data_IF_808570246297
#
_entry.id   IF_808570246297
#
_cell.length_a   1.000
_cell.length_b   1.000
_cell.length_c   1.000
_cell.angle_alpha   90.00
_cell.angle_beta   90.00
_cell.angle_gamma   90.00
#
_symmetry.space_group_name_H-M   'P 1'
#
loop_
_entity.id
_entity.type
_entity.pdbx_description
1 polymer ?
#
# COMPACT_ATOMS: atom_id res chain seq x y z
N UNK A 1 -5.47 8.10 -18.30
CA UNK A 1 -3.92 7.43 -18.43
C UNK A 1 -3.74 6.73 -16.93
N UNK A 2 -2.72 5.54 -16.95
CA UNK A 2 -2.45 4.82 -15.59
C UNK A 2 -1.00 5.15 -15.62
N UNK A 3 -0.14 4.45 -14.45
CA UNK A 3 0.76 4.27 -14.38
C UNK A 3 1.55 2.93 -13.23
N UNK A 4 2.95 2.87 -13.57
CA UNK A 4 3.62 1.73 -12.59
C UNK A 4 4.58 1.84 -11.81
N UNK A 5 4.43 1.96 -10.80
CA UNK A 5 5.82 2.06 -9.64
C UNK A 5 5.92 0.47 -9.75
N UNK A 6 7.51 0.78 -9.80
CA UNK A 6 8.45 -0.78 -9.60
C UNK A 6 9.13 -0.44 -8.24
N UNK A 7 9.00 -1.12 -7.75
CA UNK A 7 10.14 -1.24 -6.27
C UNK A 7 11.45 -2.07 -6.31
N UNK A 8 12.62 -1.90 -6.67
CA UNK A 8 13.71 -2.82 -6.74
C UNK A 8 14.45 -2.89 -5.03
N UNK A 9 14.84 -4.01 -4.90
CA UNK A 9 15.78 -3.96 -3.80
C UNK A 9 16.39 -4.73 -4.03
N UNK A 10 17.87 -4.95 -3.10
CA UNK A 10 19.18 -5.62 -3.30
C UNK A 10 18.54 -6.60 -2.43
N UNK A 11 19.41 -7.84 -2.32
CA UNK A 11 19.77 -9.28 -1.98
C UNK A 11 20.57 -9.20 -0.17
N UNK A 12 21.40 -7.57 -0.53
CA UNK A 12 22.01 -7.55 0.77
C UNK A 12 21.22 -7.83 2.07
N UNK A 13 19.68 -7.38 1.85
CA UNK A 13 19.26 -7.51 2.88
C UNK A 13 18.30 -8.71 3.41
N UNK A 14 18.52 -9.64 2.84
CA UNK A 14 17.76 -11.25 3.07
C UNK A 14 17.88 -11.96 3.69
N UNK A 15 18.87 -11.55 4.94
CA UNK A 15 18.84 -12.16 6.51
C UNK A 15 18.29 -11.24 7.07
N UNK A 16 18.27 -9.98 6.89
CA UNK A 16 17.72 -8.83 7.72
C UNK A 16 16.31 -8.42 8.35
N UNK A 17 15.72 -8.49 9.19
CA UNK A 17 14.41 -7.99 9.89
C UNK A 17 14.89 -6.03 9.29
N UNK A 18 14.11 -5.91 8.12
CA UNK A 18 14.33 -4.46 7.74
C UNK A 18 12.87 -4.27 6.98
N UNK A 19 12.24 -3.30 7.87
CA UNK A 19 10.88 -2.37 7.17
C UNK A 19 11.42 -1.22 6.74
N UNK A 20 11.30 -0.66 5.63
CA UNK A 20 11.23 0.43 5.12
C UNK A 20 10.06 1.13 4.41
N UNK A 21 9.95 2.63 4.97
CA UNK A 21 8.60 3.24 4.44
C UNK A 21 9.05 4.06 3.58
N UNK A 22 8.51 4.12 2.72
CA UNK A 22 8.32 4.84 1.17
C UNK A 22 6.99 5.61 1.08
N UNK A 23 6.65 6.97 0.15
CA UNK A 23 5.16 7.46 -0.14
C UNK A 23 5.27 7.96 -1.56
N UNK A 24 4.64 7.77 -2.61
CA UNK A 24 4.12 7.82 -3.56
C UNK A 24 3.15 9.34 -3.71
N UNK A 25 3.34 10.53 -4.01
CA UNK A 25 2.70 11.59 -4.05
C UNK A 25 2.49 12.10 -5.75
N UNK A 26 1.76 12.21 -5.77
CA UNK A 26 1.43 12.93 -6.90
C UNK A 26 0.75 14.38 -7.17
N UNK A 27 1.22 15.16 -6.95
CA UNK A 27 1.31 16.54 -6.79
C UNK A 27 0.23 16.91 -8.45
N UNK A 28 -0.99 17.77 -8.54
CA UNK A 28 -1.56 18.44 -9.26
C UNK A 28 -1.40 19.75 -9.46
N UNK A 29 -0.85 20.84 -9.92
CA UNK A 29 -1.12 22.41 -9.91
C UNK A 29 -1.95 22.72 -11.40
N UNK A 30 -2.84 23.29 -11.45
CA UNK A 30 -3.69 23.69 -12.05
C UNK A 30 -4.24 25.36 -11.78
N UNK A 31 -3.98 26.04 -12.92
CA UNK A 31 -4.30 27.45 -12.56
C UNK A 31 -5.81 26.98 -13.59
N UNK A 32 -6.94 27.72 -12.72
CA UNK A 32 -7.95 27.57 -13.39
C UNK A 32 -8.55 28.68 -13.11
N UNK A 33 -8.85 29.77 -13.73
CA UNK A 33 -9.25 31.29 -13.28
C UNK A 33 -8.79 32.02 -12.61
N UNK A 34 -7.44 32.16 -12.30
CA UNK A 34 -6.87 32.62 -11.08
C UNK A 34 -6.77 32.04 -9.59
N UNK A 35 -7.68 31.20 -9.87
CA UNK A 35 -7.37 30.46 -8.44
C UNK A 35 -5.99 29.03 -9.04
N UNK A 36 -5.46 29.20 -7.68
CA UNK A 36 -4.15 27.91 -7.73
C UNK A 36 -5.09 26.88 -7.04
N UNK A 37 -5.61 25.65 -7.56
CA UNK A 37 -5.69 24.29 -7.16
C UNK A 37 -4.59 23.53 -6.99
N UNK A 38 -4.35 23.16 -5.62
CA UNK A 38 -3.43 21.94 -5.94
C UNK A 38 -4.06 20.85 -5.03
N UNK A 39 -4.19 19.44 -5.94
CA UNK A 39 -4.42 18.47 -5.55
C UNK A 39 -3.30 17.70 -5.46
N UNK A 40 -3.31 17.16 -4.01
CA UNK A 40 -2.04 15.95 -3.70
C UNK A 40 -2.68 14.75 -3.57
N UNK A 41 -2.11 13.49 -3.52
CA UNK A 41 -2.69 12.10 -3.94
C UNK A 41 -1.33 11.75 -3.06
N UNK A 42 -1.54 11.22 -1.87
CA UNK A 42 -0.47 10.06 -1.12
C UNK A 42 -1.15 8.64 -0.88
N UNK A 43 -0.03 7.76 -1.66
CA UNK A 43 0.21 6.55 -1.56
C UNK A 43 1.21 5.89 -0.61
N UNK A 44 1.08 5.71 0.70
CA UNK A 44 2.25 4.92 0.93
C UNK A 44 2.42 3.70 0.32
N UNK A 45 3.80 3.40 0.92
CA UNK A 45 4.57 2.30 0.16
C UNK A 45 5.62 1.53 1.56
N UNK A 46 5.23 -0.10 1.58
CA UNK A 46 5.86 -0.68 3.33
C UNK A 46 6.29 -1.37 2.29
N UNK A 47 7.62 -1.49 2.50
CA UNK A 47 8.44 -3.08 2.21
C UNK A 47 9.02 -3.51 2.84
N UNK A 48 8.77 -4.40 3.28
CA UNK A 48 9.28 -5.53 4.70
C UNK A 48 9.85 -6.56 3.80
N UNK A 49 10.91 -7.18 4.46
CA UNK A 49 11.64 -8.12 4.24
C UNK A 49 11.08 -9.45 4.63
N UNK A 50 11.56 -10.52 3.90
CA UNK A 50 10.66 -11.86 3.84
C UNK A 50 10.41 -12.29 5.32
N UNK A 51 11.86 -11.98 6.61
CA UNK A 51 11.48 -12.66 7.92
C UNK A 51 10.22 -11.84 8.81
N UNK A 52 10.45 -10.57 8.27
CA UNK A 52 9.24 -9.74 9.07
C UNK A 52 7.87 -9.94 8.69
N UNK A 53 8.02 -10.16 7.36
CA UNK A 53 6.86 -10.79 6.54
C UNK A 53 6.10 -12.07 7.51
N UNK A 54 7.12 -13.23 7.61
CA UNK A 54 6.55 -14.39 7.91
C UNK A 54 6.65 -14.01 9.11
N UNK A 55 7.32 -13.50 10.29
CA UNK A 55 6.85 -13.10 11.66
C UNK A 55 5.39 -12.85 12.05
N UNK A 56 4.93 -11.66 10.98
CA UNK A 56 3.59 -11.48 11.07
C UNK A 56 2.52 -12.41 11.19
N UNK A 57 2.45 -13.60 10.57
CA UNK A 57 1.56 -14.80 10.51
C UNK A 57 1.73 -14.73 11.76
N UNK A 58 2.57 -14.88 13.01
CA UNK A 58 2.50 -15.84 13.94
C UNK A 58 2.41 -14.69 15.09
N UNK A 59 1.61 -13.44 15.02
CA UNK A 59 1.45 -12.81 15.62
C UNK A 59 -0.23 -13.27 15.70
N UNK A 60 -1.03 -13.64 16.86
CA UNK A 60 -2.30 -13.81 17.01
C UNK A 60 -2.80 -12.46 16.72
N UNK A 61 -3.58 -12.15 15.70
CA UNK A 61 -3.98 -10.76 15.44
C UNK A 61 -5.44 -11.65 15.34
N UNK A 62 -6.35 -11.38 15.83
CA UNK A 62 -8.07 -11.08 15.53
C UNK A 62 -8.73 -10.35 14.33
N UNK A 63 -7.51 -9.44 13.80
CA UNK A 63 -7.69 -9.30 12.54
C UNK A 63 -7.31 -10.22 11.21
N UNK A 64 -7.93 -10.83 10.68
CA UNK A 64 -7.69 -11.90 10.01
C UNK A 64 -7.07 -11.26 8.87
N UNK A 65 -6.04 -11.77 8.31
CA UNK A 65 -5.47 -10.99 7.11
C UNK A 65 -5.90 -10.40 6.22
N UNK A 66 -6.14 -8.61 6.46
CA UNK A 66 -6.75 -8.08 5.45
C UNK A 66 -6.49 -7.40 4.01
N UNK A 67 -4.91 -8.36 3.61
CA UNK A 67 -3.90 -7.79 2.92
C UNK A 67 -4.08 -8.84 1.45
N UNK A 68 -4.85 -10.16 1.09
CA UNK A 68 -4.87 -10.65 0.52
C UNK A 68 -6.00 -10.29 -0.59
N UNK A 69 -7.16 -9.43 0.15
CA UNK A 69 -8.25 -8.86 -0.75
C UNK A 69 -8.40 -7.64 -0.50
N UNK A 70 -8.96 -6.55 -1.23
CA UNK A 70 -9.31 -5.21 -1.20
C UNK A 70 -10.70 -5.22 -0.90
N UNK A 71 -10.74 -4.96 0.47
CA UNK A 71 -11.69 -4.19 1.45
C UNK A 71 -13.31 -4.37 0.39
N UNK A 72 -12.94 -3.80 -0.60
CA UNK A 72 -14.27 -3.31 -1.75
C UNK A 72 -15.00 -4.86 -1.45
N UNK A 73 -14.21 -5.61 -2.32
CA UNK A 73 -14.68 -7.16 -2.69
C UNK A 73 -15.32 -8.12 -1.82
N UNK A 74 -14.62 -7.82 -0.15
CA UNK A 74 -15.31 -7.99 0.89
C UNK A 74 -16.55 -8.01 1.42
N UNK A 75 -17.31 -6.60 1.36
CA UNK A 75 -18.41 -6.57 1.43
C UNK A 75 -19.09 -6.97 0.27
N UNK A 76 -19.18 -7.16 -0.87
CA UNK A 76 -19.49 -7.22 -2.21
C UNK A 76 -19.85 -8.89 -1.87
N UNK A 77 -19.30 -9.44 -1.06
CA UNK A 77 -19.14 -11.11 -1.18
C UNK A 77 -20.54 -11.24 -0.43
N UNK A 78 -20.10 -10.09 1.24
CA UNK A 78 -21.26 -9.98 2.91
C UNK A 78 -22.50 -9.98 1.83
N UNK A 79 -22.93 -9.16 0.60
CA UNK A 79 -24.34 -8.74 -0.10
C UNK A 79 -24.96 -9.77 -0.49
N UNK A 80 -23.84 -10.45 -1.55
CA UNK A 80 -24.60 -11.37 -2.32
C UNK A 80 -24.95 -12.83 -1.50
N UNK A 81 -24.68 -13.00 0.19
CA UNK A 81 -25.40 -14.09 0.72
C UNK A 81 -27.02 -13.62 1.31
N UNK A 82 -27.92 -13.54 0.56
CA UNK A 82 -29.00 -13.62 1.00
C UNK A 82 -30.00 -14.51 -0.15
#
# INVERSE_FOLDING_TARGET
MCFKVIVRSSMAFSDQFLLAHAKLIWREQKEDNGRNQCITISSPILILSKSLWELRLNINDDFVNDFEVPRKRKAEQRIGVS
#
